data_IF_420710522755
#
_entry.id   IF_420710522755
#
_cell.length_a   1.000
_cell.length_b   1.000
_cell.length_c   1.000
_cell.angle_alpha   90.00
_cell.angle_beta   90.00
_cell.angle_gamma   90.00
#
_symmetry.space_group_name_H-M   'P 1'
#
loop_
_entity.id
_entity.type
_entity.pdbx_description
1 polymer ?
#
# COMPACT_ATOMS: atom_id res chain seq x y z
N UNK A 1 7.13 -11.72 17.83
CA UNK A 1 6.45 -10.97 17.00
C UNK A 1 6.06 -11.53 16.40
N UNK A 2 4.83 -11.10 16.14
CA UNK A 2 3.70 -11.74 14.75
C UNK A 2 3.94 -10.80 13.34
N UNK A 3 4.43 -11.75 12.25
CA UNK A 3 4.17 -11.40 11.08
C UNK A 3 3.24 -11.28 10.51
N UNK A 4 2.59 -10.62 10.07
CA UNK A 4 1.37 -10.57 8.97
C UNK A 4 1.32 -10.53 7.67
N UNK A 5 0.85 -10.79 6.33
CA UNK A 5 1.05 -10.62 4.92
C UNK A 5 0.51 -9.72 4.71
N UNK A 6 1.16 -9.04 3.87
CA UNK A 6 0.86 -7.82 3.12
C UNK A 6 0.04 -8.20 1.62
N UNK A 7 -0.01 -9.36 1.51
CA UNK A 7 -0.62 -9.78 0.26
C UNK A 7 0.11 -9.73 -1.34
N UNK A 8 1.55 -8.49 -0.63
CA UNK A 8 2.95 -8.62 -1.61
C UNK A 8 3.62 -9.97 -1.76
N UNK A 9 3.78 -10.89 -3.16
CA UNK A 9 4.24 -12.13 -3.50
C UNK A 9 5.22 -11.45 -4.63
N UNK A 10 6.66 -12.24 -4.61
CA UNK A 10 7.36 -12.06 -5.73
C UNK A 10 7.95 -13.78 -6.36
N UNK A 11 7.76 -13.90 -7.64
CA UNK A 11 7.68 -15.12 -8.16
C UNK A 11 8.59 -15.22 -9.22
N UNK A 12 9.57 -16.26 -9.42
CA UNK A 12 9.83 -16.35 -11.01
C UNK A 12 8.72 -16.74 -12.08
N UNK A 13 8.75 -16.11 -12.86
CA UNK A 13 7.81 -16.30 -14.15
C UNK A 13 7.91 -17.87 -14.39
N UNK A 14 8.59 -18.58 -14.30
CA UNK A 14 8.84 -20.31 -14.77
C UNK A 14 8.09 -20.66 -13.36
N UNK A 15 8.33 -20.09 -11.60
CA UNK A 15 7.89 -21.29 -10.77
C UNK A 15 6.17 -20.55 -10.86
N UNK A 16 5.53 -19.37 -11.09
CA UNK A 16 4.25 -18.84 -11.33
C UNK A 16 3.55 -20.09 -12.02
N UNK A 17 4.34 -19.67 -13.32
CA UNK A 17 3.47 -20.66 -14.23
C UNK A 17 3.04 -22.39 -14.31
N UNK A 18 4.51 -22.57 -13.60
CA UNK A 18 4.04 -23.93 -12.92
C UNK A 18 3.01 -24.22 -11.76
N UNK A 19 3.08 -23.43 -10.46
CA UNK A 19 2.38 -23.39 -9.62
C UNK A 19 0.76 -23.30 -10.49
N UNK A 20 0.55 -21.84 -10.88
CA UNK A 20 -0.84 -21.88 -11.42
C UNK A 20 -1.73 -22.44 -12.53
N UNK A 21 -0.69 -22.95 -13.18
CA UNK A 21 -1.04 -24.19 -14.59
C UNK A 21 -1.26 -25.32 -14.56
N UNK A 22 -0.05 -25.68 -13.85
CA UNK A 22 0.22 -27.55 -13.81
C UNK A 22 0.27 -27.84 -12.21
N UNK A 23 0.24 -27.24 -11.14
CA UNK A 23 0.64 -27.94 -9.66
C UNK A 23 -1.46 -27.56 -9.13
N UNK A 24 -1.46 -26.83 -9.17
CA UNK A 24 -2.86 -25.79 -8.57
C UNK A 24 -3.58 -25.19 -9.28
N UNK A 25 -4.01 -25.55 -10.26
CA UNK A 25 -4.93 -25.01 -11.43
C UNK A 25 -6.07 -24.34 -11.03
N UNK A 26 -6.86 -24.49 -10.13
CA UNK A 26 -8.15 -24.77 -9.19
C UNK A 26 -7.88 -23.62 -8.22
N UNK A 27 -6.56 -23.08 -7.63
CA UNK A 27 -6.46 -22.42 -6.71
C UNK A 27 -6.83 -20.77 -7.10
N UNK A 28 -7.00 -20.78 -5.84
CA UNK A 28 -8.31 -19.08 -5.94
C UNK A 28 -7.91 -17.97 -5.30
N UNK A 29 -6.53 -18.30 -4.27
CA UNK A 29 -6.41 -17.33 -3.42
C UNK A 29 -4.12 -17.60 -3.09
N UNK A 30 -3.79 -16.64 -2.95
CA UNK A 30 -2.68 -16.72 -2.61
C UNK A 30 -2.15 -17.19 -1.54
N UNK A 31 -2.95 -16.78 -0.60
CA UNK A 31 -1.91 -16.37 0.88
C UNK A 31 -2.71 -17.90 1.45
N UNK A 32 -3.20 -18.49 1.22
CA UNK A 32 -4.20 -19.54 1.54
C UNK A 32 -4.26 -21.02 0.85
N UNK A 33 -3.92 -20.57 0.01
CA UNK A 33 -4.13 -21.97 -1.20
C UNK A 33 -2.36 -21.66 -1.77
N UNK A 34 -2.18 -21.02 -2.92
CA UNK A 34 -0.58 -21.02 -3.17
C UNK A 34 0.66 -21.19 -2.58
N UNK A 35 0.79 -19.97 -1.61
CA UNK A 35 2.14 -19.67 -0.65
C UNK A 35 1.92 -21.23 -0.20
N UNK A 36 1.24 -21.57 1.07
CA UNK A 36 1.11 -22.77 1.93
C UNK A 36 1.73 -23.88 0.70
N UNK A 37 0.91 -23.75 -0.33
CA UNK A 37 1.34 -25.45 -1.01
C UNK A 37 2.35 -25.49 -1.69
N UNK A 38 3.12 -24.29 -2.53
CA UNK A 38 4.42 -23.99 -2.59
C UNK A 38 5.35 -24.71 -1.83
N UNK A 39 5.42 -24.14 -0.32
CA UNK A 39 6.14 -24.50 0.21
C UNK A 39 5.88 -25.90 1.03
N UNK A 40 4.81 -26.51 1.05
CA UNK A 40 4.49 -28.15 1.63
C UNK A 40 5.34 -28.88 0.27
N UNK A 41 5.41 -28.60 -0.66
CA UNK A 41 6.08 -29.39 -1.69
C UNK A 41 7.60 -28.82 -2.24
N UNK A 42 8.03 -28.01 -1.26
CA UNK A 42 9.70 -28.17 -0.66
C UNK A 42 10.42 -26.94 -1.95
N UNK A 43 9.24 -25.72 -2.44
CA UNK A 43 9.58 -24.78 -2.95
C UNK A 43 9.95 -23.71 -2.20
N UNK A 44 11.53 -23.27 -2.28
CA UNK A 44 12.12 -22.35 -1.40
C UNK A 44 11.10 -20.92 -1.18
N UNK A 45 10.30 -20.89 -0.27
CA UNK A 45 9.38 -20.16 0.32
C UNK A 45 9.99 -18.83 1.23
N UNK A 46 10.43 -18.14 1.09
CA UNK A 46 10.90 -17.03 2.24
C UNK A 46 9.93 -15.58 2.98
N UNK A 47 9.52 -15.35 3.61
CA UNK A 47 9.51 -13.95 4.19
C UNK A 47 10.14 -12.76 3.85
N UNK A 48 9.86 -11.80 3.51
CA UNK A 48 10.72 -10.42 3.46
C UNK A 48 9.72 -9.55 4.15
N UNK A 49 10.81 -8.89 5.49
CA UNK A 49 10.26 -8.32 6.70
C UNK A 49 10.24 -7.04 5.86
N UNK A 50 8.79 -6.20 6.05
CA UNK A 50 8.70 -4.71 5.32
C UNK A 50 8.60 -3.96 6.88
N UNK A 51 9.48 -2.57 6.97
CA UNK A 51 9.45 -1.81 8.12
C UNK A 51 9.07 -0.66 7.66
N UNK A 52 8.60 -0.16 6.84
CA UNK A 52 8.28 1.12 6.19
C UNK A 52 6.84 1.52 6.27
N UNK A 53 6.56 2.80 5.74
CA UNK A 53 4.60 2.77 6.88
C UNK A 53 3.99 2.08 5.66
N UNK A 54 2.92 1.08 6.16
CA UNK A 54 1.89 0.43 5.76
C UNK A 54 0.74 0.46 7.04
N UNK A 55 -0.80 0.84 5.98
CA UNK A 55 -1.51 0.24 6.83
C UNK A 55 -3.11 0.34 6.15
N UNK A 56 -3.30 -0.27 7.23
CA UNK A 56 -4.99 -1.47 6.33
C UNK A 56 -6.22 -0.31 6.28
N UNK A 57 -6.53 0.49 5.57
CA UNK A 57 -7.58 1.64 5.49
C UNK A 57 -9.04 1.06 4.98
N UNK A 58 -8.97 -0.45 5.91
CA UNK A 58 -10.17 -1.50 5.57
C UNK A 58 -11.59 -0.57 6.49
N UNK A 59 -11.68 0.55 7.28
CA UNK A 59 -12.53 1.20 8.18
C UNK A 59 -12.81 2.49 7.91
N UNK A 60 -13.96 2.97 7.81
CA UNK A 60 -14.01 4.94 7.62
C UNK A 60 -12.98 5.35 8.64
N UNK A 61 -13.00 5.07 9.89
CA UNK A 61 -12.18 5.33 10.88
C UNK A 61 -10.55 5.35 10.80
N UNK A 62 -10.30 4.00 9.99
CA UNK A 62 -8.65 4.43 9.59
C UNK A 62 -8.66 5.62 8.45
N UNK A 63 -9.98 5.17 7.52
CA UNK A 63 -9.15 6.25 6.29
C UNK A 63 -9.42 7.78 6.66
N UNK A 64 -10.28 8.41 7.70
CA UNK A 64 -10.32 9.37 8.63
C UNK A 64 -8.95 9.56 8.95
N UNK A 65 -8.78 9.13 9.89
CA UNK A 65 -6.96 8.93 10.45
C UNK A 65 -6.05 9.01 9.71
N UNK A 66 -6.15 8.27 8.90
CA UNK A 66 -4.92 8.12 8.08
C UNK A 66 -4.69 9.55 7.09
N UNK A 67 -5.75 9.86 6.72
CA UNK A 67 -5.49 11.94 6.01
C UNK A 67 -5.74 12.68 7.26
N UNK A 68 -5.98 12.52 7.98
CA UNK A 68 -5.54 13.74 9.44
C UNK A 68 -4.18 13.95 9.59
N UNK A 69 -3.32 12.25 9.64
CA UNK A 69 -2.17 12.47 9.99
C UNK A 69 -1.07 12.67 9.08
N UNK A 70 -1.47 12.82 8.28
CA UNK A 70 -0.50 13.74 6.91
C UNK A 70 -0.47 15.19 7.08
N UNK A 71 -1.29 15.82 8.36
CA UNK A 71 -1.00 16.95 8.75
C UNK A 71 0.05 17.39 9.59
N UNK A 72 0.39 16.11 10.08
CA UNK A 72 1.19 15.97 11.44
C UNK A 72 2.46 16.85 10.46
N UNK A 73 3.38 17.76 12.20
CA UNK A 73 4.61 17.82 11.66
C UNK A 73 5.37 16.76 11.53
N UNK A 74 5.38 16.00 11.62
CA UNK A 74 6.30 14.67 11.21
C UNK A 74 5.29 13.21 10.84
N UNK A 75 4.84 13.55 10.07
CA UNK A 75 4.22 12.55 9.60
C UNK A 75 4.61 11.38 9.46
N UNK A 76 3.91 9.84 9.50
CA UNK A 76 4.65 8.83 9.06
C UNK A 76 4.96 8.36 7.77
N UNK A 77 4.47 8.95 7.16
CA UNK A 77 4.30 9.19 5.37
C UNK A 77 4.44 10.26 5.16
N UNK A 78 5.20 10.80 4.09
CA UNK A 78 5.29 12.23 3.12
C UNK A 78 4.99 12.19 1.37
N UNK A 79 4.32 12.66 1.25
CA UNK A 79 3.81 12.96 -0.44
C UNK A 79 5.08 13.78 -1.04
N UNK A 80 6.21 14.36 -0.24
CA UNK A 80 7.05 15.08 -0.61
C UNK A 80 8.59 14.14 -0.73
N UNK A 81 8.34 12.83 -0.76
CA UNK A 81 9.68 12.33 -1.70
C UNK A 81 10.06 12.59 -2.87
N UNK A 82 10.94 12.60 -2.73
CA UNK A 82 11.22 13.19 -4.56
C UNK A 82 11.98 12.15 -5.17
N UNK A 83 12.11 10.67 -4.19
CA UNK A 83 13.01 9.54 -4.62
C UNK A 83 12.15 8.66 -4.67
N UNK A 84 10.98 9.01 -4.41
CA UNK A 84 9.46 8.19 -4.59
C UNK A 84 8.35 8.30 -4.84
N UNK A 85 8.16 9.20 -5.96
CA UNK A 85 7.10 9.97 -6.22
C UNK A 85 5.58 9.43 -6.35
N UNK A 86 4.37 9.45 -6.00
CA UNK A 86 3.22 9.06 -6.07
C UNK A 86 2.76 9.82 -7.42
N UNK A 87 2.42 9.39 -8.70
CA UNK A 87 1.56 9.43 -9.76
C UNK A 87 0.35 9.07 -9.35
N UNK A 88 -0.73 10.71 -9.91
CA UNK A 88 -1.98 10.84 -10.18
C UNK A 88 -2.43 11.46 -11.31
N UNK A 89 -3.78 12.04 -11.52
CA UNK A 89 -4.14 12.57 -12.55
C UNK A 89 -4.21 13.96 -12.31
N UNK A 90 -3.25 14.50 -12.97
CA UNK A 90 -2.72 16.42 -12.53
C UNK A 90 -4.53 17.13 -13.19
N UNK A 91 -4.89 17.13 -12.15
CA UNK A 91 -5.91 18.62 -12.33
C UNK A 91 -5.54 20.20 -12.64
N UNK A 92 -5.88 20.72 -13.49
CA UNK A 92 -5.52 22.33 -13.63
C UNK A 92 -6.44 23.14 -13.01
N UNK A 93 -7.00 22.83 -11.82
CA UNK A 93 -7.69 23.70 -10.78
C UNK A 93 -6.93 25.51 -10.74
N UNK A 94 -7.68 26.57 -10.47
CA UNK A 94 -7.29 27.61 -10.23
C UNK A 94 -6.90 27.21 -8.96
N UNK A 95 -6.15 28.25 -8.77
CA UNK A 95 -5.34 28.41 -7.27
C UNK A 95 -6.17 29.20 -6.26
N UNK A 96 -5.86 28.25 -5.18
CA UNK A 96 -6.50 28.67 -3.85
C UNK A 96 -6.45 29.29 -3.29
N UNK A 97 -7.72 30.47 -2.58
CA UNK A 97 -7.68 31.69 -2.33
C UNK A 97 -8.12 31.69 -1.03
N UNK A 98 -7.40 32.36 0.03
CA UNK A 98 -7.63 32.69 1.94
C UNK A 98 -7.69 34.04 1.94
N UNK A 99 -8.80 34.38 2.55
CA UNK A 99 -9.07 35.62 2.57
C UNK A 99 -9.33 35.78 4.23
N UNK A 100 -8.98 36.77 5.52
CA UNK A 100 -9.47 36.57 6.62
C UNK A 100 -9.28 35.81 7.22
N UNK A 101 -8.60 34.59 7.27
CA UNK A 101 -8.92 33.46 7.82
C UNK A 101 -7.45 32.90 8.67
N UNK A 102 -7.82 31.84 10.08
CA UNK A 102 -6.71 31.22 10.26
C UNK A 102 -7.02 30.03 10.44
N UNK A 103 -5.71 29.28 9.67
CA UNK A 103 -5.45 28.20 9.24
C UNK A 103 -4.20 27.24 9.91
N UNK A 104 -4.33 26.48 10.49
CA UNK A 104 -3.45 25.45 11.46
C UNK A 104 -3.74 23.62 11.10
N UNK A 105 -2.18 23.46 10.68
CA UNK A 105 -2.14 21.92 10.88
C UNK A 105 -3.54 21.09 9.55
N UNK A 106 -3.28 21.86 8.36
CA UNK A 106 -4.38 21.89 7.17
C UNK A 106 -3.64 21.58 5.89
N UNK A 107 -3.83 20.97 5.22
CA UNK A 107 -3.69 20.37 3.86
C UNK A 107 -4.45 21.52 2.90
N UNK A 108 -4.29 21.93 1.94
CA UNK A 108 -5.06 22.83 0.68
C UNK A 108 -4.96 22.80 -0.71
N UNK A 109 -5.18 22.06 -0.83
CA UNK A 109 -5.33 21.42 -2.63
C UNK A 109 -5.70 22.20 -3.57
N UNK A 110 -5.59 22.46 -4.57
CA UNK A 110 -5.86 23.41 -5.78
C UNK A 110 -7.52 23.51 -6.09
N UNK A 111 -8.03 24.50 -6.25
CA UNK A 111 -9.60 25.11 -6.61
C UNK A 111 -10.27 25.60 -5.25
N UNK A 112 -9.88 25.42 -4.13
CA UNK A 112 -10.44 25.83 -3.05
C UNK A 112 -10.43 27.48 -2.65
#
# INVERSE_FOLDING_TARGET
PYIASMGIYVFTAKAMQMLLMNDFPQANDFGGEVIPQAAAKGLKVQAYLFEGYWEDIGTVDAFFHANLECNDPNPKFSFYDRTAPIYTQSRFLPPSKILDSMIERSTIGDGC
#
